data_IF_209386104035
#
_entry.id   IF_209386104035
#
_cell.length_a   1.000
_cell.length_b   1.000
_cell.length_c   1.000
_cell.angle_alpha   90.00
_cell.angle_beta   90.00
_cell.angle_gamma   90.00
#
_symmetry.space_group_name_H-M   'P 1'
#
loop_
_entity.id
_entity.type
_entity.pdbx_description
1 polymer ?
#
# COMPACT_ATOMS: atom_id res chain seq x y z
N UNK A 1 21.44 18.60 20.72
CA UNK A 1 20.84 18.21 20.20
C UNK A 1 19.37 18.55 19.73
N UNK A 2 18.95 19.33 19.20
CA UNK A 2 17.28 20.01 19.34
C UNK A 2 16.46 18.82 17.88
N UNK A 3 15.57 19.11 18.54
CA UNK A 3 14.48 18.50 18.03
C UNK A 3 13.81 19.34 17.25
N UNK A 4 13.40 18.71 15.72
CA UNK A 4 12.77 19.36 14.90
C UNK A 4 11.37 19.32 15.01
N UNK A 5 10.88 20.96 15.71
CA UNK A 5 9.75 21.06 15.52
C UNK A 5 8.71 20.96 15.06
N UNK A 6 7.39 20.63 14.81
CA UNK A 6 6.41 21.01 14.86
C UNK A 6 5.85 21.39 13.39
N UNK A 7 6.54 21.19 12.27
CA UNK A 7 6.25 22.24 11.05
C UNK A 7 5.59 20.99 10.29
N UNK A 8 5.32 19.67 10.32
CA UNK A 8 4.58 18.90 9.38
C UNK A 8 2.98 18.54 9.52
N UNK A 9 2.41 18.37 10.83
CA UNK A 9 0.80 18.31 11.03
C UNK A 9 0.04 19.44 10.07
N UNK A 10 0.57 20.57 10.10
CA UNK A 10 -0.42 21.97 9.18
C UNK A 10 -0.14 21.21 7.39
N UNK A 11 0.77 20.73 7.23
CA UNK A 11 1.24 20.20 5.48
C UNK A 11 0.09 19.85 4.29
N UNK A 12 -0.52 18.38 6.13
CA UNK A 12 -0.94 17.56 5.46
C UNK A 12 -2.60 17.45 5.46
N UNK A 13 -2.82 18.61 6.46
CA UNK A 13 -4.16 18.41 6.66
C UNK A 13 -4.94 19.38 5.23
N UNK A 14 -4.19 20.31 4.72
CA UNK A 14 -4.01 20.61 3.50
C UNK A 14 -3.79 19.85 2.14
N UNK A 15 -3.39 18.50 2.54
CA UNK A 15 -3.68 17.45 1.14
C UNK A 15 -4.86 16.91 0.87
N UNK A 16 -5.89 16.68 1.54
CA UNK A 16 -6.77 15.99 1.21
C UNK A 16 -8.10 17.82 1.60
N UNK A 17 -7.54 18.69 2.04
CA UNK A 17 -8.88 19.62 2.15
C UNK A 17 -8.38 21.28 1.36
N UNK A 18 -7.78 21.78 0.52
CA UNK A 18 -6.96 22.25 -0.03
C UNK A 18 -7.94 22.54 -1.12
N UNK A 19 -8.35 23.54 -1.46
CA UNK A 19 -9.06 24.44 -2.75
C UNK A 19 -7.32 23.90 -3.49
N UNK A 20 -7.42 23.48 -4.84
CA UNK A 20 -5.84 23.49 -5.76
C UNK A 20 -4.78 24.63 -5.07
N UNK A 21 -4.22 24.57 -4.53
CA UNK A 21 -2.70 25.78 -4.42
C UNK A 21 -1.97 25.36 -5.52
N UNK A 22 -1.82 26.32 -6.23
CA UNK A 22 -0.69 25.97 -7.60
C UNK A 22 0.62 26.04 -6.90
N UNK A 23 0.58 26.01 -5.52
CA UNK A 23 2.24 25.94 -5.25
C UNK A 23 2.44 24.09 -4.28
N UNK A 24 1.34 23.57 -4.82
CA UNK A 24 1.53 21.75 -4.25
C UNK A 24 2.29 21.50 -5.63
N UNK A 25 2.82 19.95 -5.50
CA UNK A 25 3.43 19.07 -6.54
C UNK A 25 2.17 19.28 -7.46
N UNK A 26 2.49 19.26 -8.92
CA UNK A 26 1.43 18.76 -9.51
C UNK A 26 1.01 17.15 -9.84
N UNK A 27 1.96 16.32 -9.20
CA UNK A 27 1.95 15.02 -9.23
C UNK A 27 1.89 14.37 -6.88
N UNK A 28 0.85 13.62 -6.72
CA UNK A 28 0.94 13.24 -5.80
C UNK A 28 0.61 11.70 -5.07
N UNK A 29 1.54 11.23 -4.49
CA UNK A 29 1.69 9.78 -4.04
C UNK A 29 0.88 9.69 -2.59
N UNK A 30 0.33 8.70 -2.61
CA UNK A 30 -0.68 8.32 -0.82
C UNK A 30 -0.38 6.60 -0.55
N UNK A 31 0.70 6.13 -0.09
CA UNK A 31 0.57 5.03 0.35
C UNK A 31 0.56 4.49 1.43
N UNK A 32 -0.98 3.65 1.33
CA UNK A 32 -1.57 3.18 2.53
C UNK A 32 -0.73 2.20 3.44
N UNK A 33 -0.91 2.16 4.53
CA UNK A 33 0.12 0.89 5.18
C UNK A 33 -0.69 0.30 6.29
N UNK A 34 -0.61 -0.47 6.84
CA UNK A 34 -1.25 -0.50 8.20
C UNK A 34 -1.64 -2.69 8.28
N UNK A 35 -1.74 -3.03 9.04
CA UNK A 35 -2.13 -4.90 9.39
C UNK A 35 -2.87 -5.33 8.18
N UNK A 36 -2.88 -6.80 8.62
CA UNK A 36 -4.21 -7.47 7.54
C UNK A 36 -5.07 -7.30 8.28
N UNK A 37 -6.14 -7.38 7.63
CA UNK A 37 -7.56 -7.46 7.82
C UNK A 37 -8.48 -5.89 8.17
N UNK A 38 -7.69 -5.02 8.55
CA UNK A 38 -7.80 -3.58 8.59
C UNK A 38 -8.36 -2.54 7.99
N UNK A 39 -8.76 -3.11 6.70
CA UNK A 39 -9.64 -2.44 5.55
C UNK A 39 -8.63 -1.52 4.34
N UNK A 40 -7.05 -1.70 3.94
CA UNK A 40 -6.14 -0.41 3.71
C UNK A 40 -6.89 -1.02 2.39
N UNK A 41 -7.11 -2.20 1.67
CA UNK A 41 -7.87 -2.30 0.31
C UNK A 41 -9.35 -1.34 -0.22
N UNK A 42 -9.74 -1.33 0.97
CA UNK A 42 -11.15 -0.46 1.42
C UNK A 42 -11.39 1.26 1.52
N UNK A 43 -10.03 1.57 2.32
CA UNK A 43 -9.28 2.44 2.39
C UNK A 43 -9.31 3.14 1.75
N UNK A 44 -7.88 2.79 0.36
CA UNK A 44 -7.46 2.86 -0.72
C UNK A 44 -8.44 3.64 -1.58
N UNK A 45 -9.57 2.35 -1.72
CA UNK A 45 -10.42 2.45 -2.74
C UNK A 45 -11.04 3.80 -2.55
N UNK A 46 -11.60 3.61 -1.00
CA UNK A 46 -12.54 5.13 -0.77
C UNK A 46 -11.87 6.37 -1.26
N UNK A 47 -10.51 6.71 -0.29
CA UNK A 47 -9.81 7.59 -0.99
C UNK A 47 -9.70 8.26 -1.99
N UNK A 48 -9.47 7.18 -2.90
CA UNK A 48 -9.48 7.44 -4.20
C UNK A 48 -10.78 7.78 -5.10
N UNK A 49 -12.13 7.15 -4.78
CA UNK A 49 -13.09 7.85 -5.24
C UNK A 49 -13.32 9.34 -4.43
N UNK A 50 -13.49 9.25 -3.51
CA UNK A 50 -13.41 10.71 -2.75
C UNK A 50 -12.54 12.31 -3.68
N UNK A 51 -11.36 11.69 -3.78
CA UNK A 51 -10.47 12.65 -4.59
C UNK A 51 -10.68 12.53 -5.92
N UNK A 52 -11.10 11.94 -6.57
CA UNK A 52 -12.23 11.99 -8.14
C UNK A 52 -12.96 12.71 -7.98
N UNK A 53 -14.38 12.45 -6.76
CA UNK A 53 -15.22 13.12 -6.92
C UNK A 53 -15.20 14.60 -6.49
N UNK A 54 -13.92 15.07 -6.09
CA UNK A 54 -13.53 16.58 -6.32
C UNK A 54 -13.36 16.84 -7.41
N UNK A 55 -12.85 16.18 -8.21
CA UNK A 55 -12.44 16.25 -9.93
C UNK A 55 -10.89 16.15 -10.24
N UNK A 56 -9.96 15.27 -9.16
CA UNK A 56 -8.61 14.88 -9.51
C UNK A 56 -8.52 13.62 -10.60
N UNK A 57 -7.92 13.46 -11.25
CA UNK A 57 -7.30 12.49 -11.97
C UNK A 57 -6.73 11.61 -11.30
N UNK A 58 -7.22 10.39 -10.69
CA UNK A 58 -6.90 9.26 -9.69
C UNK A 58 -6.98 8.06 -10.14
N UNK A 59 -5.65 7.45 -9.60
CA UNK A 59 -5.13 6.45 -9.90
C UNK A 59 -5.08 5.55 -8.54
N UNK A 60 -5.68 4.31 -8.37
CA UNK A 60 -5.36 3.36 -7.34
C UNK A 60 -4.95 2.12 -7.76
N UNK A 61 -3.59 1.53 -7.14
CA UNK A 61 -3.30 0.66 -7.38
C UNK A 61 -2.87 -0.42 -6.43
N UNK A 62 -3.32 -1.16 -6.45
CA UNK A 62 -2.93 -2.51 -5.59
C UNK A 62 -2.08 -3.30 -5.92
N UNK A 63 -0.92 -3.54 -5.21
CA UNK A 63 0.03 -4.66 -4.81
C UNK A 63 -0.34 -5.99 -4.50
N UNK A 64 -1.52 -6.64 -3.54
CA UNK A 64 -2.42 -7.18 -3.24
C UNK A 64 -2.66 -8.10 -4.55
N UNK A 65 -2.19 -9.65 -4.58
CA UNK A 65 -2.03 -10.70 -5.76
C UNK A 65 -3.99 -10.70 -5.45
N UNK A 66 -4.90 -11.03 -4.42
CA UNK A 66 -6.05 -11.46 -3.61
C UNK A 66 -7.19 -10.96 -4.80
N UNK A 67 -6.81 -9.77 -5.71
CA UNK A 67 -8.05 -9.15 -6.59
C UNK A 67 -9.35 -8.61 -5.75
N UNK A 68 -8.71 -8.20 -3.91
CA UNK A 68 -9.78 -7.32 -3.83
C UNK A 68 -10.22 -5.98 -3.71
N UNK A 69 -9.65 -5.24 -4.69
CA UNK A 69 -9.63 -4.25 -5.36
C UNK A 69 -10.92 -4.01 -6.24
N UNK A 70 -10.42 -5.15 -7.28
CA UNK A 70 -11.59 -5.23 -7.87
C UNK A 70 -12.75 -5.57 -7.40
N UNK A 71 -13.17 -6.05 -6.33
CA UNK A 71 -13.82 -6.14 -5.91
C UNK A 71 -14.99 -5.62 -5.14
N UNK A 72 -13.89 -5.03 -4.46
CA UNK A 72 -14.28 -3.28 -3.60
C UNK A 72 -14.64 -2.57 -5.03
N UNK A 73 -14.34 -2.00 -5.78
CA UNK A 73 -14.56 -1.05 -6.90
C UNK A 73 -15.53 -1.60 -7.69
N UNK A 74 -15.95 -3.17 -7.23
CA UNK A 74 -17.46 -3.95 -8.40
C UNK A 74 -16.58 -4.30 -9.70
N UNK A 75 -15.64 -3.93 -10.32
CA UNK A 75 -15.19 -3.97 -11.50
C UNK A 75 -14.41 -5.30 -11.72
N UNK A 76 -14.98 -6.59 -10.92
CA UNK A 76 -14.49 -7.90 -11.05
C UNK A 76 -14.15 -8.34 -12.92
N UNK A 77 -14.90 -8.11 -13.20
CA UNK A 77 -15.25 -8.04 -15.21
C UNK A 77 -14.13 -7.74 -15.92
N UNK A 78 -13.40 -6.55 -14.85
CA UNK A 78 -12.06 -5.97 -15.80
C UNK A 78 -11.06 -6.57 -15.24
N UNK A 79 -11.25 -7.62 -14.39
CA UNK A 79 -9.88 -8.02 -13.66
C UNK A 79 -8.29 -8.40 -14.32
N UNK A 80 -8.73 -8.90 -15.75
CA UNK A 80 -7.67 -9.30 -16.67
C UNK A 80 -7.39 -7.99 -17.68
N UNK A 81 -8.22 -6.99 -17.92
CA UNK A 81 -7.22 -5.90 -18.41
C UNK A 81 -7.32 -4.71 -17.09
N UNK A 82 -7.20 -4.67 -16.50
CA UNK A 82 -6.99 -4.15 -15.60
C UNK A 82 -5.38 -4.58 -14.84
N UNK A 83 -5.13 -5.83 -15.51
CA UNK A 83 -3.91 -6.46 -15.17
C UNK A 83 -2.43 -5.25 -15.74
N UNK A 84 -1.85 -4.92 -15.20
CA UNK A 84 -0.87 -4.30 -15.71
C UNK A 84 -0.75 -2.86 -15.78
N UNK A 85 -1.61 -2.55 -16.34
CA UNK A 85 -1.99 -1.40 -17.00
C UNK A 85 -3.46 -0.46 -16.22
N UNK A 86 -3.30 0.66 -16.62
CA UNK A 86 -4.48 1.88 -15.57
C UNK A 86 -5.99 1.30 -16.61
N UNK A 87 -6.52 1.27 -15.91
CA UNK A 87 -7.81 1.11 -16.75
C UNK A 87 -8.89 1.94 -16.25
N UNK A 88 -9.67 2.70 -16.54
CA UNK A 88 -10.38 4.05 -16.46
C UNK A 88 -11.87 3.37 -15.83
N UNK A 89 -12.49 3.51 -14.67
CA UNK A 89 -13.91 3.68 -13.69
C UNK A 89 -14.84 4.14 -14.80
N UNK A 90 -16.14 3.52 -14.98
CA UNK A 90 -17.08 4.20 -15.50
C UNK A 90 -17.79 4.71 -14.45
N UNK A 91 -17.88 6.25 -14.70
CA UNK A 91 -18.10 7.03 -13.56
C UNK A 91 -20.07 6.69 -13.60
N UNK A 92 -20.96 6.20 -14.17
CA UNK A 92 -22.13 6.04 -14.27
C UNK A 92 -22.43 4.94 -12.93
N UNK A 93 -21.35 3.90 -12.77
CA UNK A 93 -21.55 3.16 -11.65
C UNK A 93 -21.71 3.90 -10.68
N UNK A 94 -21.10 4.69 -10.14
CA UNK A 94 -21.10 5.50 -8.63
C UNK A 94 -22.91 6.73 -8.76
N UNK A 95 -22.68 7.04 -10.05
CA UNK A 95 -23.82 8.02 -10.22
C UNK A 95 -25.20 6.97 -9.63
N UNK A 96 -25.10 5.24 -9.91
CA UNK A 96 -26.33 4.90 -9.39
C UNK A 96 -26.53 5.16 -8.27
N UNK A 97 -25.41 5.02 -7.52
CA UNK A 97 -24.87 5.30 -5.67
C UNK A 97 -25.12 6.87 -5.29
N UNK A 98 -25.52 7.17 -5.68
CA UNK A 98 -25.70 8.82 -5.64
C UNK A 98 -24.09 9.71 -5.63
N UNK A 99 -22.99 8.98 -5.89
CA UNK A 99 -21.69 9.60 -5.96
C UNK A 99 -21.32 10.74 -7.28
N UNK A 100 -21.61 11.77 -7.64
CA UNK A 100 -21.13 12.68 -8.46
C UNK A 100 -19.72 12.55 -8.89
N UNK A 101 -19.32 12.35 -9.92
CA UNK A 101 -17.74 12.44 -10.37
C UNK A 101 -17.60 13.51 -11.22
N UNK A 102 -16.52 14.19 -10.68
CA UNK A 102 -15.91 15.70 -11.28
C UNK A 102 -14.77 15.32 -12.26
N UNK A 103 -14.12 14.04 -11.16
CA UNK A 103 -12.70 13.96 -12.07
C UNK A 103 -12.52 12.74 -12.68
N UNK A 104 -11.68 11.98 -12.84
CA UNK A 104 -11.54 10.25 -13.39
C UNK A 104 -11.05 9.48 -12.21
N UNK A 105 -11.59 8.42 -11.68
CA UNK A 105 -11.33 7.08 -11.18
C UNK A 105 -10.35 6.29 -12.45
N UNK A 106 -8.99 5.57 -12.12
CA UNK A 106 -8.38 5.08 -12.86
C UNK A 106 -8.16 3.76 -11.53
N UNK A 107 -8.14 2.40 -11.62
CA UNK A 107 -7.57 1.30 -11.29
C UNK A 107 -6.88 0.48 -12.00
N UNK A 108 -5.46 -0.89 -11.08
CA UNK A 108 -4.72 -0.95 -11.61
C UNK A 108 -4.23 -2.11 -10.74
N UNK A 109 -4.26 -3.11 -10.89
CA UNK A 109 -3.75 -4.46 -9.83
C UNK A 109 -2.38 -4.72 -10.88
N UNK A 110 -1.27 -4.59 -9.83
CA UNK A 110 0.15 -5.01 -10.28
C UNK A 110 0.19 -6.45 -10.56
N UNK A 111 0.54 -6.89 -11.81
CA UNK A 111 1.26 -8.07 -12.13
C UNK A 111 2.57 -8.19 -12.08
N UNK A 112 3.34 -8.82 -11.08
CA UNK A 112 5.16 -8.85 -10.79
C UNK A 112 5.37 -9.47 -12.62
N UNK A 113 4.81 -10.39 -12.74
CA UNK A 113 5.45 -11.05 -13.84
C UNK A 113 6.10 -9.74 -15.32
N UNK A 114 4.47 -9.21 -15.53
CA UNK A 114 4.37 -8.42 -16.43
C UNK A 114 5.42 -7.04 -15.98
N UNK A 115 5.00 -7.11 -14.99
CA UNK A 115 6.09 -5.27 -14.97
C UNK A 115 7.63 -5.70 -15.12
N UNK A 116 8.25 -7.05 -14.90
CA UNK A 116 9.15 -7.46 -14.49
C UNK A 116 9.94 -8.06 -16.39
N UNK A 117 8.80 -8.78 -17.21
CA UNK A 117 9.10 -8.42 -18.50
C UNK A 117 8.74 -6.90 -19.59
N UNK A 118 8.11 -5.90 -18.97
CA UNK A 118 8.04 -4.52 -19.25
C UNK A 118 9.33 -3.98 -19.00
N UNK A 119 10.28 -4.01 -17.60
CA UNK A 119 11.52 -3.99 -17.78
C UNK A 119 12.46 -4.14 -18.34
N UNK A 120 12.33 -5.46 -18.71
CA UNK A 120 13.02 -5.68 -19.77
C UNK A 120 12.93 -5.82 -21.24
N UNK A 121 11.71 -5.52 -21.50
CA UNK A 121 11.64 -5.04 -22.83
C UNK A 121 12.59 -3.81 -23.04
N UNK A 122 12.48 -2.49 -22.24
CA UNK A 122 12.33 -1.37 -22.08
C UNK A 122 13.92 -1.38 -21.95
N UNK A 123 14.93 -1.97 -21.15
CA UNK A 123 15.76 -1.82 -20.71
C UNK A 123 17.27 -2.34 -21.55
N UNK A 124 16.69 -3.73 -22.05
CA UNK A 124 17.43 -4.79 -22.88
C UNK A 124 18.22 -3.95 -24.03
N UNK A 125 18.91 -3.70 -25.06
CA UNK A 125 19.72 -3.19 -25.86
C UNK A 125 19.31 -3.29 -27.51
N UNK A 126 18.47 -4.50 -27.41
CA UNK A 126 17.89 -4.61 -28.65
C UNK A 126 17.17 -5.72 -28.33
N UNK A 127 16.43 -6.08 -29.46
CA UNK A 127 15.20 -7.12 -29.67
C UNK A 127 16.16 -8.54 -29.44
N UNK A 128 17.34 -8.86 -29.60
CA UNK A 128 17.73 -10.49 -29.72
C UNK A 128 17.86 -10.55 -28.27
N UNK A 129 18.48 -9.09 -27.20
CA UNK A 129 18.93 -9.40 -25.62
C UNK A 129 17.31 -9.88 -25.32
N UNK A 130 16.31 -8.98 -25.55
CA UNK A 130 15.47 -9.06 -24.88
C UNK A 130 14.79 -10.58 -25.15
N UNK A 131 14.52 -11.11 -26.36
CA UNK A 131 14.04 -12.31 -26.35
C UNK A 131 14.77 -13.25 -25.99
N UNK A 132 16.19 -12.97 -25.68
CA UNK A 132 16.85 -14.14 -25.16
C UNK A 132 16.48 -14.30 -23.38
N UNK A 133 16.82 -12.98 -22.63
CA UNK A 133 16.15 -12.84 -21.27
C UNK A 133 14.91 -13.00 -21.10
N UNK A 134 14.01 -13.15 -22.03
CA UNK A 134 12.45 -13.13 -21.87
C UNK A 134 12.12 -15.13 -21.76
N UNK A 135 13.06 -15.53 -22.77
CA UNK A 135 12.98 -16.89 -23.06
C UNK A 135 13.82 -17.91 -21.81
N UNK A 136 15.01 -16.80 -21.18
CA UNK A 136 15.65 -18.26 -20.42
C UNK A 136 14.97 -18.96 -19.29
N UNK A 137 14.98 -20.08 -18.37
CA UNK A 137 14.83 -20.30 -17.96
C UNK A 137 14.85 -19.86 -16.70
N UNK A 138 15.86 -19.64 -16.39
CA UNK A 138 16.31 -19.51 -14.97
C UNK A 138 15.44 -17.74 -14.57
N UNK A 139 15.33 -16.67 -15.60
CA UNK A 139 14.34 -15.67 -15.66
C UNK A 139 13.35 -16.51 -15.31
N UNK A 140 12.52 -16.72 -16.34
CA UNK A 140 10.75 -17.78 -16.31
C UNK A 140 10.74 -17.77 -14.08
N UNK A 141 11.35 -18.29 -14.39
CA UNK A 141 11.20 -19.42 -12.50
C UNK A 141 11.95 -17.86 -11.61
N UNK A 142 12.53 -17.14 -11.76
CA UNK A 142 12.67 -16.14 -10.66
C UNK A 142 11.45 -14.92 -10.67
N UNK A 143 11.49 -14.35 -12.05
CA UNK A 143 10.38 -13.61 -12.39
C UNK A 143 8.77 -13.77 -11.85
N UNK A 144 8.97 -14.96 -11.14
CA UNK A 144 7.80 -15.70 -10.93
C UNK A 144 7.52 -15.82 -9.20
N UNK A 145 8.77 -16.39 -8.75
CA UNK A 145 8.81 -17.08 -7.63
C UNK A 145 9.47 -16.01 -6.73
N UNK A 146 10.72 -15.20 -7.07
CA UNK A 146 11.07 -14.29 -6.10
C UNK A 146 10.17 -13.31 -4.67
N UNK A 147 10.66 -14.19 -3.43
CA UNK A 147 10.00 -13.48 -2.44
C UNK A 147 10.41 -11.95 -2.50
N UNK A 148 9.57 -11.13 -2.54
CA UNK A 148 10.29 -9.34 -2.78
C UNK A 148 10.08 -9.10 -3.95
N UNK A 149 9.06 -9.90 -5.11
CA UNK A 149 9.17 -9.58 -6.89
C UNK A 149 7.52 -8.56 -6.92
N UNK A 150 7.15 -8.32 -5.83
CA UNK A 150 5.78 -7.77 -5.65
C UNK A 150 6.11 -6.39 -5.43
N UNK A 151 6.77 -6.18 -4.61
CA UNK A 151 7.54 -5.00 -3.96
C UNK A 151 8.58 -4.43 -5.04
N UNK A 152 9.38 -4.88 -5.38
CA UNK A 152 10.17 -4.88 -6.88
C UNK A 152 9.32 -3.95 -7.98
N UNK A 153 8.38 -4.75 -8.88
CA UNK A 153 7.18 -4.78 -9.81
C UNK A 153 6.65 -3.13 -9.10
N UNK A 154 6.34 -3.16 -7.92
CA UNK A 154 5.28 -2.11 -7.49
C UNK A 154 6.68 -0.88 -7.82
N UNK A 155 7.57 -0.68 -7.58
CA UNK A 155 8.64 0.15 -7.25
C UNK A 155 8.75 0.63 -8.61
N UNK A 156 9.56 -0.15 -9.58
CA UNK A 156 9.02 0.06 -11.04
C UNK A 156 8.17 0.53 -11.65
N UNK A 157 7.12 0.27 -11.66
CA UNK A 157 5.68 0.79 -11.80
C UNK A 157 5.31 1.97 -11.32
N UNK A 158 5.40 2.27 -10.31
CA UNK A 158 5.46 3.68 -9.40
C UNK A 158 6.26 4.56 -10.16
N UNK A 159 7.48 4.17 -11.26
CA UNK A 159 8.17 4.71 -11.95
C UNK A 159 7.76 5.67 -12.64
N UNK A 160 7.30 4.77 -13.86
CA UNK A 160 6.49 4.35 -14.90
C UNK A 160 5.54 5.84 -14.79
N UNK A 161 4.37 5.47 -13.64
CA UNK A 161 3.07 5.75 -13.71
C UNK A 161 3.38 7.21 -12.94
N UNK A 162 4.12 7.84 -12.52
CA UNK A 162 4.64 9.03 -12.00
C UNK A 162 5.06 9.94 -13.21
N UNK A 163 6.25 9.30 -14.03
CA UNK A 163 6.84 10.44 -15.07
C UNK A 163 6.22 9.92 -16.82
N UNK A 164 5.55 8.78 -16.98
CA UNK A 164 4.49 8.23 -18.20
C UNK A 164 3.27 8.99 -18.25
N UNK A 165 2.73 8.81 -17.07
CA UNK A 165 0.84 9.33 -17.24
C UNK A 165 0.73 10.97 -16.02
N UNK A 166 -0.09 10.91 -16.71
CA UNK A 166 -0.80 12.19 -16.02
C UNK A 166 -1.64 12.24 -15.15
N UNK A 167 -1.25 11.68 -13.59
CA UNK A 167 -2.43 11.80 -12.84
C UNK A 167 -1.88 12.66 -11.70
N UNK A 168 -2.88 13.24 -11.07
CA UNK A 168 -2.80 14.11 -10.07
C UNK A 168 -2.53 13.56 -8.74
N UNK A 169 -3.11 12.31 -8.58
CA UNK A 169 -2.70 11.47 -7.31
C UNK A 169 -2.47 10.10 -7.41
N UNK A 170 -1.78 9.55 -7.14
CA UNK A 170 -1.36 8.25 -6.99
C UNK A 170 -1.50 7.30 -6.08
N UNK A 171 -2.83 6.04 -5.51
CA UNK A 171 -3.20 5.85 -4.39
C UNK A 171 -2.49 4.39 -4.38
N UNK A 172 -1.61 3.88 -3.87
CA UNK A 172 -0.90 2.69 -3.49
C UNK A 172 -1.38 2.06 -2.33
N UNK A 173 -2.05 0.69 -2.70
CA UNK A 173 -2.36 0.25 -1.94
C UNK A 173 -1.67 -1.31 -1.41
N UNK A 174 -0.82 -0.93 -0.45
CA UNK A 174 -0.03 -2.22 -0.07
C UNK A 174 -0.26 -3.54 0.42
N UNK A 175 0.47 -4.79 0.27
CA UNK A 175 -0.20 -5.65 1.23
C UNK A 175 -0.03 -5.92 2.69
N UNK A 176 -0.80 -6.77 2.91
CA UNK A 176 -0.66 -6.99 4.76
C UNK A 176 0.38 -7.76 4.76
N UNK A 177 1.14 -7.20 5.88
CA UNK A 177 2.38 -7.31 6.02
C UNK A 177 3.19 -6.24 7.13
N UNK A 178 3.96 -7.11 8.22
CA UNK A 178 4.65 -5.96 9.05
C UNK A 178 5.85 -5.83 8.31
N UNK A 179 6.14 -6.20 7.28
CA UNK A 179 7.05 -6.06 6.27
C UNK A 179 6.51 -5.17 5.06
N UNK A 180 5.41 -4.11 5.26
CA UNK A 180 4.72 -3.07 4.36
C UNK A 180 5.94 -2.42 4.02
N UNK A 181 6.87 -1.69 5.05
CA UNK A 181 7.80 -1.15 4.98
C UNK A 181 9.09 -1.85 3.61
N UNK A 182 8.98 -3.34 4.09
CA UNK A 182 9.68 -3.76 2.70
C UNK A 182 10.32 -3.35 1.32
N UNK A 183 8.89 -3.03 0.94
CA UNK A 183 8.70 -2.07 -0.40
C UNK A 183 9.37 -1.13 -0.49
N UNK A 184 9.81 -0.08 0.68
CA UNK A 184 10.76 0.69 0.99
C UNK A 184 12.28 0.16 0.78
N UNK A 185 12.40 -1.18 1.74
CA UNK A 185 13.97 -1.67 1.63
C UNK A 185 14.09 -2.71 0.26
N UNK A 186 13.41 -3.03 -0.48
CA UNK A 186 13.06 -3.92 -1.74
C UNK A 186 14.05 -3.30 -2.63
N UNK A 187 14.50 -1.83 -2.92
CA UNK A 187 15.11 -1.21 -3.82
C UNK A 187 17.04 -1.49 -2.77
N UNK A 188 16.95 -1.12 -1.97
CA UNK A 188 17.99 -1.28 -1.17
C UNK A 188 18.97 -2.71 -1.05
N UNK A 189 17.87 -4.03 -0.85
CA UNK A 189 18.03 -4.87 -0.97
C UNK A 189 18.61 -5.89 -2.58
N UNK A 190 17.71 -5.24 -3.10
CA UNK A 190 18.13 -5.63 -4.19
C UNK A 190 19.63 -5.34 -4.99
N UNK A 191 20.13 -3.73 -4.68
CA UNK A 191 20.83 -2.89 -5.16
C UNK A 191 21.96 -3.89 -4.37
N UNK A 192 22.05 -4.11 -2.71
CA UNK A 192 22.81 -4.68 -2.22
C UNK A 192 23.38 -6.24 -2.67
N UNK A 193 22.29 -6.93 -3.39
CA UNK A 193 22.52 -8.48 -4.00
C UNK A 193 22.89 -8.21 -5.28
N UNK A 194 22.79 -7.05 -6.13
CA UNK A 194 23.62 -7.00 -7.50
C UNK A 194 24.11 -6.23 -7.22
N UNK A 195 25.33 -5.50 -6.37
CA UNK A 195 26.67 -4.96 -5.89
C UNK A 195 27.54 -6.36 -5.61
N UNK A 196 26.93 -7.45 -4.67
CA UNK A 196 27.12 -8.12 -4.17
C UNK A 196 28.60 -9.15 -4.94
N UNK A 197 29.33 -9.10 -3.86
CA UNK A 197 30.69 -10.01 -4.17
C UNK A 197 30.24 -11.54 -5.12
N UNK A 198 28.87 -12.10 -4.54
CA UNK A 198 28.68 -13.10 -4.88
C UNK A 198 28.01 -12.98 -6.54
N UNK A 199 27.18 -11.99 -6.57
CA UNK A 199 26.91 -11.86 -8.02
C UNK A 199 28.25 -11.18 -9.32
N UNK A 200 29.12 -10.61 -8.74
CA UNK A 200 30.68 -10.17 -9.10
C UNK A 200 31.07 -11.45 -9.61
N UNK A 201 31.08 -12.46 -8.90
CA UNK A 201 31.81 -13.74 -9.23
C UNK A 201 30.78 -14.70 -10.08
N UNK A 202 29.83 -14.46 -10.14
CA UNK A 202 29.00 -15.54 -10.99
C UNK A 202 28.99 -14.17 -12.57
N UNK A 203 29.14 -13.43 -12.37
CA UNK A 203 29.64 -12.54 -13.82
C UNK A 203 31.08 -12.88 -14.36
N UNK A 204 32.09 -13.05 -13.54
CA UNK A 204 33.48 -13.33 -13.66
C UNK A 204 33.38 -14.17 -14.60
N UNK A 205 34.40 -13.45 -15.87
CA UNK A 205 34.67 -14.52 -16.82
C UNK A 205 35.47 -16.08 -16.39
N UNK A 206 35.20 -16.89 -16.44
CA UNK A 206 35.46 -18.72 -16.37
C UNK A 206 37.22 -18.86 -16.77
N UNK A 207 37.87 -18.66 -15.28
CA UNK A 207 39.24 -18.69 -15.28
C UNK A 207 39.88 -17.88 -14.34
N UNK A 208 39.25 -16.70 -13.78
CA UNK A 208 39.20 -15.79 -12.84
C UNK A 208 38.80 -16.13 -11.36
N UNK A 209 37.34 -16.90 -11.44
CA UNK A 209 37.15 -17.34 -10.40
C UNK A 209 37.83 -18.30 -9.70
N UNK A 210 38.26 -19.32 -10.20
CA UNK A 210 39.43 -20.20 -9.24
C UNK A 210 40.67 -19.38 -8.64
N UNK A 211 41.09 -18.55 -8.86
CA UNK A 211 42.32 -17.22 -8.06
C UNK A 211 41.72 -16.30 -7.26
N UNK A 212 40.66 -16.11 -7.26
CA UNK A 212 39.86 -15.29 -6.34
C UNK A 212 38.98 -15.73 -4.84
N UNK A 213 39.03 -17.15 -5.11
CA UNK A 213 38.54 -17.58 -4.25
C UNK A 213 39.67 -18.34 -3.51
N UNK A 214 40.29 -18.10 -2.27
CA UNK A 214 40.88 -19.04 -0.98
C UNK A 214 40.31 -20.40 -0.59
N UNK A 215 40.47 -21.34 -0.63
CA UNK A 215 40.70 -22.69 -0.59
C UNK A 215 39.38 -23.32 0.50
N UNK A 216 39.12 -22.35 1.36
CA UNK A 216 37.54 -22.51 1.99
C UNK A 216 36.30 -22.26 1.01
N UNK A 217 36.04 -21.33 0.40
CA UNK A 217 34.86 -21.13 -0.30
C UNK A 217 34.57 -22.03 -1.78
N UNK A 218 35.65 -22.61 -2.12
CA UNK A 218 36.13 -23.45 -3.16
C UNK A 218 35.09 -24.30 -2.73
N UNK A 219 35.01 -24.99 -1.74
CA UNK A 219 34.54 -26.36 -1.35
C UNK A 219 33.18 -25.95 -1.03
N UNK A 220 32.73 -24.94 -0.68
CA UNK A 220 31.31 -24.50 -0.31
C UNK A 220 30.70 -24.58 -2.24
N UNK A 221 31.51 -23.87 -2.75
CA UNK A 221 31.00 -24.01 -4.72
C UNK A 221 31.02 -25.41 -5.09
N UNK A 222 31.98 -26.61 -4.67
CA UNK A 222 32.19 -27.67 -5.37
C UNK A 222 30.58 -28.62 -4.60
N UNK A 223 30.43 -28.19 -3.43
CA UNK A 223 29.63 -29.05 -2.48
C UNK A 223 27.77 -28.49 -3.21
N UNK A 224 27.82 -27.07 -3.64
CA UNK A 224 26.48 -26.81 -4.76
C UNK A 224 26.62 -27.05 -5.58
N UNK A 225 27.90 -27.06 -6.18
CA UNK A 225 27.53 -27.46 -7.98
C UNK A 225 27.29 -29.06 -7.85
N UNK A 226 27.52 -30.19 -6.82
CA UNK A 226 27.78 -31.69 -6.61
C UNK A 226 25.87 -31.60 -6.53
N UNK A 227 24.96 -30.86 -5.83
CA UNK A 227 23.90 -30.81 -5.06
C UNK A 227 22.87 -30.58 -6.69
N UNK A 228 23.71 -29.05 -7.03
CA UNK A 228 21.82 -28.48 -7.80
C UNK A 228 22.73 -28.93 -9.30
N UNK A 229 24.09 -29.46 -9.89
CA UNK A 229 24.54 -30.03 -10.85
C UNK A 229 25.30 -28.89 -11.83
N UNK A 230 26.37 -28.37 -12.49
CA UNK A 230 27.54 -27.87 -13.41
C UNK A 230 26.82 -26.65 -14.28
N UNK A 231 25.30 -27.65 -14.45
CA UNK A 231 24.79 -26.82 -15.96
C UNK A 231 24.30 -25.84 -14.93
N UNK A 232 23.54 -25.83 -14.35
CA UNK A 232 22.63 -24.60 -13.50
C UNK A 232 23.54 -23.68 -13.22
N UNK A 233 24.52 -23.89 -12.55
CA UNK A 233 25.52 -22.85 -12.39
C UNK A 233 26.52 -21.69 -13.57
N UNK A 234 26.32 -22.38 -14.52
CA UNK A 234 26.66 -22.30 -16.34
C UNK A 234 25.37 -21.21 -16.80
N UNK A 235 24.26 -21.96 -16.65
CA UNK A 235 23.00 -21.59 -16.88
C UNK A 235 23.05 -19.95 -16.39
N UNK A 236 23.17 -19.96 -14.71
CA UNK A 236 22.86 -19.03 -13.96
C UNK A 236 23.65 -17.68 -14.19
N UNK A 237 25.65 -18.05 -14.27
CA UNK A 237 26.14 -16.83 -15.27
C UNK A 237 25.84 -16.97 -16.34
N UNK A 238 24.88 -17.13 -17.17
CA UNK A 238 24.71 -17.16 -18.38
C UNK A 238 23.62 -15.82 -18.40
N UNK A 239 22.84 -16.13 -17.51
CA UNK A 239 21.64 -15.51 -17.44
C UNK A 239 22.15 -13.95 -16.87
N UNK A 240 22.87 -13.71 -15.33
CA UNK A 240 23.30 -12.73 -15.09
C UNK A 240 24.16 -11.71 -15.79
N UNK A 241 25.30 -12.18 -16.91
CA UNK A 241 25.82 -11.73 -17.82
C UNK A 241 25.08 -10.70 -19.00
N UNK A 242 23.91 -11.75 -19.17
CA UNK A 242 22.99 -10.64 -20.28
C UNK A 242 22.22 -10.22 -19.73
N UNK A 243 21.43 -10.34 -18.41
CA UNK A 243 21.20 -9.16 -17.24
C UNK A 243 21.96 -8.35 -17.33
N UNK A 244 23.19 -8.02 -17.64
CA UNK A 244 23.92 -6.65 -16.75
C UNK A 244 23.65 -5.78 -16.83
N UNK A 245 23.30 -5.49 -18.22
CA UNK A 245 22.98 -4.33 -19.11
C UNK A 245 21.41 -3.63 -18.43
N UNK A 246 20.69 -4.57 -18.28
CA UNK A 246 19.39 -4.09 -17.21
C UNK A 246 19.48 -3.81 -15.97
N UNK A 247 20.04 -4.66 -15.41
CA UNK A 247 20.66 -4.06 -13.93
C UNK A 247 21.02 -2.76 -13.47
N UNK A 248 22.02 -2.00 -14.04
CA UNK A 248 22.15 -0.80 -14.15
C UNK A 248 20.71 0.00 -14.09
N UNK A 249 20.39 0.02 -15.36
CA UNK A 249 19.09 0.78 -15.53
C UNK A 249 17.86 0.43 -14.91
N UNK A 250 17.58 -0.68 -14.17
CA UNK A 250 17.05 -0.76 -12.94
C UNK A 250 17.43 -0.40 -11.57
N UNK A 251 18.44 0.12 -11.55
CA UNK A 251 19.25 0.77 -10.14
C UNK A 251 19.28 2.37 -10.15
N UNK A 252 19.31 2.35 -11.38
CA UNK A 252 18.66 4.28 -11.42
C UNK A 252 16.97 4.50 -10.88
N UNK A 253 16.08 3.73 -11.54
CA UNK A 253 15.17 3.65 -11.53
C UNK A 253 14.93 3.69 -10.16
N UNK A 254 15.22 3.23 -9.52
CA UNK A 254 15.12 2.58 -8.13
C UNK A 254 15.25 3.41 -7.24
N UNK A 255 16.49 4.47 -7.44
CA UNK A 255 16.82 5.10 -6.71
C UNK A 255 16.17 6.44 -6.95
N UNK A 256 15.43 6.81 -8.10
CA UNK A 256 14.87 7.85 -8.19
C UNK A 256 13.13 7.78 -8.05
N UNK A 257 12.68 6.30 -7.35
CA UNK A 257 11.62 6.11 -6.65
C UNK A 257 12.05 6.53 -4.77
N UNK A 258 13.01 5.29 -4.64
CA UNK A 258 13.62 6.00 -3.11
C UNK A 258 13.73 7.35 -3.20
N UNK A 259 13.93 8.42 -3.81
CA UNK A 259 14.12 9.56 -3.66
C UNK A 259 12.57 10.40 -3.99
N UNK A 260 11.68 9.78 -4.76
CA UNK A 260 9.97 10.55 -5.05
C UNK A 260 9.43 10.01 -3.87
N UNK A 261 9.54 8.86 -3.29
CA UNK A 261 9.01 8.28 -1.43
C UNK A 261 9.48 9.35 -0.74
N UNK A 262 10.30 9.99 -0.43
CA UNK A 262 10.74 11.14 0.34
C UNK A 262 10.19 12.24 0.50
N UNK A 263 10.60 12.74 -0.94
CA UNK A 263 9.55 14.41 -1.65
C UNK A 263 8.22 14.30 -0.47
N UNK A 264 7.75 15.81 -0.47
CA UNK A 264 6.82 16.36 -0.03
C UNK A 264 5.59 16.65 -0.44
N UNK A 265 5.92 15.74 -1.81
CA UNK A 265 4.57 15.06 -2.70
C UNK A 265 4.01 13.75 -2.22
N UNK A 266 4.88 12.68 -1.16
CA UNK A 266 4.69 11.36 -1.31
C UNK A 266 3.93 11.40 0.03
N UNK A 267 3.15 10.87 0.64
CA UNK A 267 2.87 11.06 2.27
C UNK A 267 2.04 9.21 2.55
N UNK A 268 2.99 8.84 3.80
CA UNK A 268 1.98 7.49 3.97
C UNK A 268 0.96 7.48 5.01
N UNK A 269 -0.21 6.66 4.71
CA UNK A 269 -0.94 7.09 5.29
C UNK A 269 -1.41 5.67 6.15
N UNK A 270 -1.20 5.83 7.51
CA UNK A 270 -1.19 4.47 8.31
C UNK A 270 -3.08 4.28 8.24
N UNK A 271 -3.75 2.96 8.00
CA UNK A 271 -4.86 2.31 8.77
C UNK A 271 -4.48 1.40 9.41
N UNK A 272 -5.53 1.53 10.59
CA UNK A 272 -5.88 0.30 11.32
C UNK A 272 -7.29 0.54 12.21
N UNK A 273 -7.38 -0.63 12.75
CA UNK A 273 -8.32 -0.42 13.51
C UNK A 273 -8.40 -0.32 14.90
N UNK A 274 -9.66 -0.22 16.07
CA UNK A 274 -9.00 -0.19 17.87
C UNK A 274 -8.84 -1.21 18.16
N UNK A 275 -8.98 -2.36 17.15
CA UNK A 275 -7.95 -4.16 18.30
C UNK A 275 -6.04 -3.62 19.00
N UNK A 276 -6.20 -4.25 19.83
CA UNK A 276 -4.81 -3.98 20.24
C UNK A 276 -4.17 -4.42 19.51
N UNK A 277 -3.94 -5.37 18.53
CA UNK A 277 -2.72 -5.77 17.52
C UNK A 277 -2.50 -4.64 16.32
N UNK A 278 -3.52 -4.73 16.00
CA UNK A 278 -3.51 -3.48 14.73
C UNK A 278 -2.59 -2.22 15.35
N UNK A 279 -3.26 -1.75 16.44
CA UNK A 279 -3.30 -0.76 16.94
C UNK A 279 -1.58 -0.41 17.46
N UNK A 280 -0.99 -1.44 17.82
CA UNK A 280 0.48 -2.05 18.26
C UNK A 280 0.96 -1.78 17.04
N UNK A 281 1.13 -2.45 15.97
CA UNK A 281 1.14 -2.13 14.37
C UNK A 281 1.46 -0.79 13.84
N UNK A 282 0.28 0.04 14.43
CA UNK A 282 0.67 1.43 13.44
C UNK A 282 1.25 2.15 14.43
N UNK A 283 1.72 1.68 15.36
CA UNK A 283 2.55 2.36 16.51
C UNK A 283 3.95 1.99 15.23
N UNK A 284 4.45 0.41 15.54
CA UNK A 284 5.43 0.63 15.24
C UNK A 284 5.62 0.48 13.31
N UNK A 285 4.63 0.66 12.51
CA UNK A 285 4.97 1.55 11.42
C UNK A 285 5.29 3.27 11.55
N UNK A 286 4.74 3.86 12.38
CA UNK A 286 4.97 5.06 12.18
C UNK A 286 6.51 5.32 12.96
N UNK A 287 6.74 4.41 13.76
CA UNK A 287 8.18 4.73 14.17
C UNK A 287 8.94 4.73 13.23
N UNK A 288 9.07 3.49 12.53
CA UNK A 288 9.91 3.06 11.18
C UNK A 288 10.04 4.18 9.94
N UNK A 289 8.43 4.58 10.05
CA UNK A 289 8.50 6.08 8.98
C UNK A 289 9.52 6.79 9.36
N UNK A 290 9.15 6.98 10.89
CA UNK A 290 9.93 8.54 11.02
C UNK A 290 11.49 8.27 11.10
N UNK A 291 11.76 7.00 11.70
CA UNK A 291 12.98 6.55 11.06
C UNK A 291 14.07 6.67 10.12
N UNK A 292 13.24 6.37 8.76
CA UNK A 292 13.77 6.65 7.54
C UNK A 292 13.26 7.74 7.33
N UNK A 293 13.11 9.06 8.11
CA UNK A 293 12.85 10.44 7.39
C UNK A 293 11.78 10.49 6.09
N UNK A 294 10.77 9.66 6.40
CA UNK A 294 9.54 9.59 5.22
C UNK A 294 8.03 9.79 6.05
N UNK A 295 7.84 11.13 5.46
CA UNK A 295 6.34 12.00 5.65
C UNK A 295 5.28 10.74 5.82
N UNK A 296 5.19 10.60 7.43
CA UNK A 296 3.74 10.33 7.76
C UNK A 296 2.67 10.93 7.48
N UNK A 297 1.51 11.02 6.66
CA UNK A 297 0.29 11.39 6.45
C UNK A 297 -1.10 11.37 7.80
N UNK A 298 -2.09 10.91 6.88
CA UNK A 298 -3.32 10.61 8.29
C UNK A 298 -2.81 9.40 8.97
N UNK A 299 -3.65 9.27 10.05
CA UNK A 299 -3.84 8.22 10.84
C UNK A 299 -5.65 7.56 10.78
N UNK A 300 -5.96 6.93 9.60
CA UNK A 300 -7.32 6.16 9.45
C UNK A 300 -7.47 5.01 10.85
N UNK A 301 -8.23 5.38 11.26
CA UNK A 301 -8.70 4.29 12.28
C UNK A 301 -10.13 3.67 11.84
N UNK A 302 -10.27 2.51 11.23
CA UNK A 302 -11.43 1.86 10.63
C UNK A 302 -12.06 0.87 11.56
N UNK A 303 -13.27 1.02 11.14
CA UNK A 303 -14.43 -0.17 11.65
C UNK A 303 -14.47 0.40 13.40
N UNK A 304 -14.24 0.96 14.22
CA UNK A 304 -14.30 1.74 14.91
C UNK A 304 -16.00 2.08 15.39
N UNK A 305 -16.01 1.55 16.80
CA UNK A 305 -17.40 1.61 17.38
C UNK A 305 -17.63 3.29 17.36
N UNK A 306 -18.06 3.93 17.61
CA UNK A 306 -18.37 5.26 17.66
C UNK A 306 -20.04 5.42 17.32
N UNK A 307 -20.48 6.52 18.28
CA UNK A 307 -22.04 7.41 18.44
C UNK A 307 -22.33 7.33 19.92
N UNK A 308 -23.69 7.56 20.01
CA UNK A 308 -23.82 8.24 21.09
C UNK A 308 -25.01 6.76 21.86
N UNK A 309 -23.67 6.48 23.05
CA UNK A 309 -24.03 5.12 24.13
C UNK A 309 -25.02 5.43 24.62
N UNK A 310 -24.69 5.25 26.09
CA UNK A 310 -25.63 5.60 26.98
C UNK A 310 -25.75 7.38 27.53
N UNK A 311 -24.76 7.95 27.53
CA UNK A 311 -24.47 8.69 27.13
C UNK A 311 -24.71 9.36 28.69
N UNK A 312 -24.79 8.83 29.89
CA UNK A 312 -24.78 8.65 31.51
C UNK A 312 -26.13 8.41 31.57
N UNK A 313 -26.62 7.98 31.15
CA UNK A 313 -28.05 7.20 31.54
C UNK A 313 -28.01 5.84 31.68
N UNK A 314 -28.70 5.48 32.79
CA UNK A 314 -28.72 4.49 33.32
C UNK A 314 -28.90 3.09 32.24
N UNK A 315 -28.93 1.32 32.12
CA UNK A 315 -29.65 0.98 31.56
C UNK A 315 -31.34 0.64 31.76
N UNK A 316 -31.27 0.88 33.04
CA UNK A 316 -32.50 1.06 33.66
C UNK A 316 -33.38 2.09 32.82
N UNK A 317 -33.14 3.40 32.75
CA UNK A 317 -33.28 4.90 32.61
C UNK A 317 -33.77 4.22 30.93
N UNK A 318 -33.13 4.32 30.57
CA UNK A 318 -33.47 3.76 28.69
C UNK A 318 -34.62 3.10 28.89
N UNK A 319 -34.18 1.77 29.69
CA UNK A 319 -35.63 0.10 29.25
C UNK A 319 -36.54 1.20 29.72
N UNK A 320 -36.77 1.92 30.80
CA UNK A 320 -38.37 2.78 30.83
C UNK A 320 -38.39 3.86 30.09
N UNK A 321 -37.59 4.86 29.38
CA UNK A 321 -37.78 5.29 28.16
C UNK A 321 -38.39 4.52 27.28
N UNK A 322 -37.67 3.34 26.81
CA UNK A 322 -38.24 2.68 25.47
C UNK A 322 -39.79 1.55 26.01
N UNK A 323 -39.95 1.34 27.26
CA UNK A 323 -40.72 0.68 27.58
C UNK A 323 -42.34 1.06 27.03
N UNK A 324 -42.63 2.15 26.80
CA UNK A 324 -43.71 2.42 26.47
C UNK A 324 -44.36 1.94 24.85
N UNK A 325 -43.21 2.33 24.51
CA UNK A 325 -43.24 2.40 22.69
C UNK A 325 -43.01 0.87 22.53
N UNK A 326 -41.77 -0.05 22.67
CA UNK A 326 -41.41 -1.31 22.37
C UNK A 326 -42.10 -2.70 23.32
N UNK A 327 -42.46 -2.36 24.48
CA UNK A 327 -42.96 -2.91 25.62
C UNK A 327 -42.11 -3.24 26.34
N UNK A 328 -42.21 -3.84 27.68
CA UNK A 328 -40.88 -4.15 28.47
C UNK A 328 -39.85 -4.89 27.95
N UNK A 329 -40.45 -6.29 27.72
CA UNK A 329 -39.21 -7.37 27.18
C UNK A 329 -38.02 -7.18 26.33
N UNK A 330 -38.76 -6.28 24.97
CA UNK A 330 -38.02 -5.42 24.43
C UNK A 330 -37.40 -4.36 24.50
N UNK A 331 -37.74 -3.35 25.32
CA UNK A 331 -37.08 -2.36 26.15
C UNK A 331 -35.87 -2.89 27.02
N UNK A 332 -36.25 -4.07 27.99
CA UNK A 332 -35.00 -4.50 28.44
C UNK A 332 -34.09 -4.93 27.51
N UNK A 333 -34.31 -5.72 26.20
CA UNK A 333 -33.06 -5.99 25.54
C UNK A 333 -32.60 -4.94 24.92
N UNK A 334 -33.41 -4.06 24.65
CA UNK A 334 -32.68 -3.14 23.91
C UNK A 334 -31.12 -2.12 24.68
N UNK A 335 -31.95 -2.02 25.96
CA UNK A 335 -31.07 -1.23 27.11
C UNK A 335 -30.08 -2.14 27.04
N UNK A 336 -29.78 -3.13 26.99
CA UNK A 336 -28.70 -4.39 27.79
C UNK A 336 -27.81 -4.43 26.07
N UNK A 337 -28.60 -4.26 25.06
CA UNK A 337 -27.57 -3.99 24.13
C UNK A 337 -27.00 -2.30 23.46
N UNK A 338 -27.67 -1.45 24.33
CA UNK A 338 -27.19 -0.18 24.29
C UNK A 338 -25.59 -0.38 25.13
N UNK A 339 -26.54 -0.94 26.53
CA UNK A 339 -24.72 -0.77 27.12
C UNK A 339 -24.02 -1.30 26.91
N UNK A 340 -23.80 -2.62 26.06
CA UNK A 340 -22.86 -3.90 25.72
C UNK A 340 -22.14 -2.62 24.44
N UNK A 341 -22.90 -1.71 23.85
CA UNK A 341 -22.75 -1.03 23.00
C UNK A 341 -21.83 -0.26 23.35
N UNK A 342 -22.19 1.03 24.40
CA UNK A 342 -21.87 1.41 25.09
C UNK A 342 -20.30 0.95 25.59
N UNK A 343 -19.58 0.04 25.74
CA UNK A 343 -18.60 -0.25 26.46
C UNK A 343 -17.97 -0.90 24.84
N UNK A 344 -18.10 -0.72 24.16
CA UNK A 344 -17.01 -1.07 23.04
C UNK A 344 -16.45 0.64 22.20
N UNK A 345 -18.08 1.63 22.32
CA UNK A 345 -17.42 2.95 22.09
C UNK A 345 -16.50 3.23 23.02
N UNK A 346 -16.87 3.44 24.26
CA UNK A 346 -15.68 3.85 24.98
C UNK A 346 -14.14 2.95 25.36
N UNK A 347 -14.14 1.52 24.63
CA UNK A 347 -12.81 1.13 24.82
C UNK A 347 -12.10 1.66 23.40
N UNK A 348 -12.57 1.92 22.54
CA UNK A 348 -12.70 2.65 20.81
C UNK A 348 -12.18 3.49 20.83
N UNK A 349 -12.73 4.46 21.31
CA UNK A 349 -12.73 5.79 22.01
C UNK A 349 -11.35 6.15 22.56
N UNK A 350 -10.91 5.08 24.05
CA UNK A 350 -9.41 5.28 24.95
C UNK A 350 -8.03 4.55 23.74
N UNK A 351 -8.95 3.56 22.99
CA UNK A 351 -7.68 3.16 21.60
C UNK A 351 -7.15 4.48 21.09
N UNK A 352 -8.30 5.19 20.37
CA UNK A 352 -8.08 6.35 19.68
C UNK A 352 -6.75 6.95 20.17
N UNK A 353 -7.64 7.79 21.29
CA UNK A 353 -6.85 8.51 22.22
C UNK A 353 -5.34 8.10 22.37
N UNK A 354 -5.29 7.13 22.83
CA UNK A 354 -3.79 6.00 22.68
C UNK A 354 -2.84 6.31 21.45
N UNK A 355 -3.61 6.02 20.45
CA UNK A 355 -3.15 6.25 19.16
C UNK A 355 -2.30 7.43 18.80
N UNK A 356 -3.66 8.29 18.88
CA UNK A 356 -3.15 10.16 18.69
C UNK A 356 -1.51 10.61 19.25
N UNK A 357 -2.17 10.37 20.96
CA UNK A 357 -0.79 10.75 21.62
C UNK A 357 0.46 9.86 20.99
N UNK A 358 0.40 8.66 20.84
CA UNK A 358 1.86 7.71 20.82
C UNK A 358 1.97 7.95 19.39
N UNK A 359 1.50 8.63 18.18
CA UNK A 359 2.18 9.09 17.35
C UNK A 359 2.21 10.31 16.84
N UNK A 360 2.08 11.36 17.60
CA UNK A 360 2.07 12.24 17.96
C UNK A 360 1.15 13.16 16.35
N UNK A 361 0.01 12.37 16.08
CA UNK A 361 -0.71 12.85 14.98
C UNK A 361 -1.97 13.99 15.77
N UNK A 362 -2.28 14.95 15.33
CA UNK A 362 -3.53 15.40 15.26
C UNK A 362 -4.44 14.80 15.67
N UNK A 363 -5.77 14.96 15.00
CA UNK A 363 -7.32 14.22 15.10
C UNK A 363 -7.92 13.06 13.95
N UNK A 364 -7.32 11.90 14.14
CA UNK A 364 -7.32 10.79 13.31
C UNK A 364 -8.72 10.35 12.83
N UNK A 365 -8.56 10.33 11.25
CA UNK A 365 -9.80 9.75 10.71
C UNK A 365 -10.43 8.51 11.10
N UNK A 366 -11.69 9.23 11.77
CA UNK A 366 -12.13 7.56 12.29
C UNK A 366 -13.57 7.73 11.60
N UNK A 367 -13.12 6.24 10.64
CA UNK A 367 -13.94 5.64 10.35
C UNK A 367 -15.42 4.56 11.31
N UNK A 368 -16.33 4.58 11.32
CA UNK A 368 -16.64 3.79 11.87
C UNK A 368 -17.55 2.52 11.30
N UNK A 369 -17.29 2.16 12.11
CA UNK A 369 -18.41 0.40 12.15
C UNK A 369 -19.57 0.43 11.33
N UNK A 370 -19.19 -0.27 9.92
CA UNK A 370 -20.92 -0.09 9.23
C UNK A 370 -21.74 -1.56 9.17
N UNK A 371 -22.78 -1.56 9.35
CA UNK A 371 -23.17 -2.51 9.50
C UNK A 371 -23.52 -3.37 8.19
N UNK A 372 -22.92 -5.12 7.91
CA UNK A 372 -23.15 -5.49 6.25
C UNK A 372 -21.56 -5.77 5.88
N UNK A 373 -21.62 -6.66 4.80
CA UNK A 373 -20.24 -6.72 4.11
C UNK A 373 -20.31 -5.33 3.50
N UNK A 374 -19.26 -4.76 3.86
CA UNK A 374 -18.50 -3.51 3.00
C UNK A 374 -18.01 -4.18 1.51
N UNK A 375 -18.59 -4.47 0.80
CA UNK A 375 -18.19 -4.77 -0.49
C UNK A 375 -19.10 -4.32 -1.78
N UNK A 376 -20.49 -2.93 -1.11
CA UNK A 376 -20.87 -2.42 -2.18
C UNK A 376 -20.11 -0.84 -2.65
N UNK A 377 -20.77 -0.18 -3.82
CA UNK A 377 -20.17 0.87 -3.75
C UNK A 377 -20.34 2.14 -2.71
N UNK A 378 -21.80 1.73 -2.41
CA UNK A 378 -22.53 2.57 -1.51
C UNK A 378 -22.04 2.75 -0.23
N UNK A 379 -21.17 1.95 0.52
CA UNK A 379 -20.38 1.21 1.61
C UNK A 379 -18.68 2.27 1.60
N UNK A 380 -18.41 1.95 -0.17
CA UNK A 380 -17.36 2.97 -0.73
C UNK A 380 -17.69 4.25 -0.71
N UNK A 381 -18.58 4.92 -0.90
CA UNK A 381 -18.98 6.18 -0.68
C UNK A 381 -19.41 6.63 0.26
N UNK A 382 -20.27 5.95 1.08
CA UNK A 382 -20.27 6.31 2.54
C UNK A 382 -18.59 6.29 3.22
N UNK A 383 -17.91 5.48 3.67
CA UNK A 383 -16.32 5.50 3.60
C UNK A 383 -15.69 6.89 3.19
N UNK A 384 -15.53 7.17 1.68
CA UNK A 384 -14.63 8.50 1.14
C UNK A 384 -15.64 9.19 1.84
N UNK A 385 -17.16 9.45 2.03
CA UNK A 385 -17.21 10.56 2.59
C UNK A 385 -16.53 11.09 4.32
N UNK A 386 -16.04 9.93 4.69
CA UNK A 386 -15.70 10.32 6.30
C UNK A 386 -14.50 9.93 5.84
N UNK A 387 -13.58 10.29 5.22
CA UNK A 387 -12.31 10.44 4.59
C UNK A 387 -11.72 11.97 4.42
N UNK A 388 -13.05 12.61 3.46
CA UNK A 388 -13.25 13.46 2.91
C UNK A 388 -13.92 14.77 3.74
N UNK A 389 -13.82 14.24 4.85
CA UNK A 389 -14.74 15.55 5.88
C UNK A 389 -13.54 15.81 6.37
N UNK A 390 -13.06 17.14 6.54
CA UNK A 390 -12.58 18.27 7.65
C UNK A 390 -12.05 17.82 8.97
N UNK A 391 -10.77 18.10 9.15
CA UNK A 391 -10.52 17.97 10.87
C UNK A 391 -12.07 19.35 11.55
N UNK A 392 -12.85 18.89 12.01
CA UNK A 392 -13.52 19.64 13.30
C UNK A 392 -12.24 20.55 13.63
N UNK A 393 -12.43 21.61 13.30
CA UNK A 393 -11.15 22.94 13.91
C UNK A 393 -11.45 23.36 15.07
#
# INVERSE_FOLDING_TARGET
MGKPSGGYSHAVGRFLHGNYDPRMPKKRIVVCLGAGGVGKTTTSAALALGLAARGQKVLVVTIDPAKRLAATLGVEQMSAEAQGSPHRIDPKRFAEEGVAMKGELWAMMLDPKRAFDEIITRLARDDDEREQILADPVYQQLSSAVAGSNELSAITKLHELHHEYDFDVIVLDTPPSRNALDFLDAPTRLMGFLEGRALKVFMAPSGITARLFGRSTGLVFAIFARVTGVDMMADLSRFFRTLSGVIDGFGERTRDVASLLREPSSTFWIVTSPEPEPALEAVFLAERLSTRGLAHGELVVNRAYSGEGLDGHSPEDVQALLAPTLGKGLAARAAHNLADFDVLVKRDAETIARLSAALEVGEPIVVPYMDGDTQGLTDLAAIAAHLMKAPAG
#
